data_IF_259181504215
#
_entry.id   IF_259181504215
#
_cell.length_a   1.000
_cell.length_b   1.000
_cell.length_c   1.000
_cell.angle_alpha   90.00
_cell.angle_beta   90.00
_cell.angle_gamma   90.00
#
_symmetry.space_group_name_H-M   'P 1'
#
loop_
_entity.id
_entity.type
_entity.pdbx_description
1 polymer ?
#
# COMPACT_ATOMS: atom_id res chain seq x y z
N UNK A 1 -20.23 -30.19 -74.96
CA UNK A 1 -20.72 -30.23 -73.65
C UNK A 1 -20.71 -31.49 -73.07
N UNK A 2 -19.66 -31.77 -72.15
CA UNK A 2 -19.74 -32.63 -70.91
C UNK A 2 -17.81 -32.47 -70.48
N UNK A 3 -18.24 -31.88 -69.48
CA UNK A 3 -16.48 -32.39 -68.62
C UNK A 3 -16.93 -32.97 -67.87
N UNK A 4 -15.91 -34.08 -67.71
CA UNK A 4 -16.09 -35.10 -66.58
C UNK A 4 -15.71 -34.75 -65.60
N UNK A 5 -16.01 -34.47 -64.48
CA UNK A 5 -14.84 -34.34 -63.30
C UNK A 5 -14.98 -36.22 -62.26
N UNK A 6 -13.81 -36.25 -61.87
CA UNK A 6 -13.98 -37.38 -61.53
C UNK A 6 -14.66 -37.82 -60.04
N UNK A 7 -14.96 -38.94 -59.74
CA UNK A 7 -15.47 -38.89 -58.56
C UNK A 7 -14.18 -39.43 -57.38
N UNK A 8 -14.32 -39.01 -56.60
CA UNK A 8 -13.38 -39.97 -55.11
C UNK A 8 -13.94 -39.04 -53.87
N UNK A 9 -14.70 -40.51 -52.92
CA UNK A 9 -15.76 -40.33 -52.09
C UNK A 9 -14.28 -40.18 -50.71
N UNK A 10 -15.00 -39.60 -49.91
CA UNK A 10 -14.23 -39.61 -48.42
C UNK A 10 -14.95 -38.62 -47.50
N UNK A 11 -15.36 -38.92 -46.71
CA UNK A 11 -16.15 -38.12 -45.65
C UNK A 11 -15.35 -38.19 -44.06
N UNK A 12 -14.69 -36.79 -44.54
CA UNK A 12 -14.50 -36.43 -43.26
C UNK A 12 -15.23 -35.27 -43.17
N UNK A 13 -15.93 -35.33 -41.40
CA UNK A 13 -16.71 -34.34 -41.14
C UNK A 13 -15.91 -33.08 -41.01
N UNK A 14 -16.17 -31.81 -41.59
CA UNK A 14 -15.34 -31.18 -41.86
C UNK A 14 -15.87 -29.77 -40.67
N UNK A 15 -14.74 -29.96 -39.70
CA UNK A 15 -14.80 -29.08 -37.76
C UNK A 15 -14.85 -27.76 -38.31
N UNK A 16 -15.80 -26.83 -38.47
CA UNK A 16 -15.87 -25.56 -38.29
C UNK A 16 -14.96 -24.72 -37.06
N UNK A 17 -14.37 -24.33 -37.61
CA UNK A 17 -13.26 -23.40 -36.35
C UNK A 17 -14.16 -23.02 -35.37
N UNK A 18 -15.53 -22.02 -35.37
CA UNK A 18 -16.22 -21.90 -34.50
C UNK A 18 -16.74 -22.69 -33.14
N UNK A 19 -17.56 -24.30 -34.16
CA UNK A 19 -17.12 -25.26 -32.92
C UNK A 19 -16.44 -25.85 -32.97
N UNK A 20 -15.05 -25.81 -32.83
CA UNK A 20 -13.34 -26.19 -32.64
C UNK A 20 -13.45 -25.30 -31.25
N UNK A 21 -13.78 -23.33 -31.34
CA UNK A 21 -13.85 -22.92 -30.40
C UNK A 21 -15.15 -23.27 -29.08
N UNK A 22 -16.10 -23.27 -29.50
CA UNK A 22 -17.15 -24.01 -28.82
C UNK A 22 -16.74 -25.20 -28.29
N UNK A 23 -16.36 -26.29 -28.65
CA UNK A 23 -15.88 -27.03 -27.73
C UNK A 23 -14.85 -27.07 -27.14
N UNK A 24 -13.79 -25.97 -27.25
CA UNK A 24 -12.93 -25.66 -26.18
C UNK A 24 -13.14 -24.98 -25.28
N UNK A 25 -14.12 -24.21 -25.78
CA UNK A 25 -14.47 -23.41 -23.81
C UNK A 25 -15.39 -24.10 -23.06
N UNK A 26 -15.96 -25.11 -23.47
CA UNK A 26 -16.69 -26.14 -22.51
C UNK A 26 -15.85 -26.92 -22.09
N UNK A 27 -14.77 -27.59 -22.32
CA UNK A 27 -13.93 -28.24 -21.14
C UNK A 27 -12.73 -27.37 -20.45
N UNK A 28 -12.51 -25.94 -20.38
CA UNK A 28 -12.29 -25.21 -19.54
C UNK A 28 -13.32 -25.00 -18.43
N UNK A 29 -14.65 -24.63 -18.69
CA UNK A 29 -15.28 -24.80 -17.65
C UNK A 29 -15.46 -26.21 -16.75
N UNK A 30 -15.23 -27.46 -17.50
CA UNK A 30 -15.45 -28.59 -16.61
C UNK A 30 -14.71 -28.84 -15.04
N UNK A 31 -13.51 -28.55 -15.12
CA UNK A 31 -13.29 -28.13 -13.47
C UNK A 31 -13.71 -27.43 -12.62
N UNK A 32 -14.29 -25.80 -13.13
CA UNK A 32 -14.99 -25.17 -11.81
C UNK A 32 -16.67 -26.00 -11.38
N UNK A 33 -17.00 -26.55 -12.63
CA UNK A 33 -18.40 -26.88 -12.28
C UNK A 33 -18.51 -28.71 -11.33
N UNK A 34 -17.04 -29.23 -11.78
CA UNK A 34 -17.33 -31.27 -11.36
C UNK A 34 -16.54 -31.11 -9.72
N UNK A 35 -15.72 -29.80 -9.38
CA UNK A 35 -15.08 -30.28 -8.01
C UNK A 35 -15.03 -28.67 -7.36
N UNK A 36 -15.97 -28.81 -5.90
CA UNK A 36 -15.38 -27.34 -5.24
C UNK A 36 -14.67 -27.86 -4.45
N UNK A 37 -13.17 -27.09 -5.29
CA UNK A 37 -12.18 -26.95 -4.28
C UNK A 37 -12.32 -25.56 -3.40
N UNK A 38 -12.87 -26.03 -1.88
CA UNK A 38 -12.48 -25.55 -1.09
C UNK A 38 -11.10 -24.72 -0.55
N UNK A 39 -10.62 -23.95 -0.88
CA UNK A 39 -9.22 -23.11 -0.44
C UNK A 39 -9.01 -23.40 1.02
N UNK A 40 -8.91 -24.09 1.74
CA UNK A 40 -9.13 -24.36 2.97
C UNK A 40 -7.62 -23.11 3.49
N UNK A 41 -7.70 -22.20 3.55
CA UNK A 41 -6.26 -21.19 3.91
C UNK A 41 -6.00 -21.66 5.46
N UNK A 42 -5.12 -21.96 5.83
CA UNK A 42 -4.41 -22.42 7.49
C UNK A 42 -4.23 -21.37 7.91
N UNK A 43 -4.98 -20.88 8.67
CA UNK A 43 -4.25 -19.65 9.64
C UNK A 43 -3.39 -19.92 10.11
N UNK A 44 -2.27 -19.44 9.63
CA UNK A 44 -1.12 -19.10 10.70
C UNK A 44 -1.30 -18.26 11.84
N UNK A 45 -1.68 -18.57 12.84
CA UNK A 45 -1.58 -17.77 13.90
C UNK A 45 0.25 -17.51 14.00
N UNK A 46 0.11 -16.05 13.63
CA UNK A 46 1.73 -15.57 13.85
C UNK A 46 1.42 -15.04 15.14
N UNK A 47 2.31 -15.81 16.31
CA UNK A 47 2.44 -15.29 17.85
C UNK A 47 2.84 -14.19 17.79
N UNK A 48 2.07 -12.72 17.65
CA UNK A 48 2.85 -11.31 17.32
C UNK A 48 4.05 -11.39 18.62
N UNK A 49 4.77 -11.62 18.53
CA UNK A 49 6.21 -10.71 19.91
C UNK A 49 6.13 -9.44 19.29
N UNK A 50 5.34 -8.41 19.67
CA UNK A 50 5.57 -7.12 18.71
C UNK A 50 5.82 -6.24 20.52
N UNK A 51 6.92 -5.64 20.28
CA UNK A 51 7.29 -4.64 21.46
C UNK A 51 5.68 -3.66 21.81
N UNK A 52 5.80 -3.56 23.09
CA UNK A 52 4.54 -2.90 23.85
C UNK A 52 4.55 -1.49 22.61
N UNK A 53 3.43 -1.15 22.36
CA UNK A 53 3.22 -0.09 21.41
C UNK A 53 2.25 0.95 22.33
N UNK A 54 2.95 2.21 22.65
CA UNK A 54 2.37 3.29 23.38
C UNK A 54 1.63 4.15 22.39
N UNK A 55 0.40 4.73 22.40
CA UNK A 55 -0.17 5.85 21.42
C UNK A 55 0.25 7.52 22.15
N UNK A 56 0.50 8.15 21.89
CA UNK A 56 0.82 9.33 22.13
C UNK A 56 -0.07 10.62 20.91
N UNK A 57 -0.67 10.97 21.80
CA UNK A 57 -1.58 12.42 21.62
C UNK A 57 -0.77 13.57 20.46
N UNK A 58 -0.73 13.71 19.72
CA UNK A 58 -0.24 15.02 19.81
C UNK A 58 -0.73 16.18 18.36
N UNK A 59 -0.10 17.06 18.09
CA UNK A 59 -0.36 17.69 16.42
C UNK A 59 0.57 18.21 15.54
N UNK A 60 -0.17 18.98 14.30
CA UNK A 60 0.82 19.08 12.92
C UNK A 60 1.90 20.25 14.15
N UNK A 61 2.89 19.96 13.24
CA UNK A 61 4.19 20.81 13.70
C UNK A 61 4.50 21.40 12.38
N UNK A 62 3.61 21.50 11.37
CA UNK A 62 3.82 22.23 10.29
C UNK A 62 2.70 23.26 9.78
N UNK A 63 3.02 24.29 9.41
CA UNK A 63 1.75 25.12 9.52
C UNK A 63 1.44 25.06 7.91
N UNK A 64 0.44 24.12 8.20
CA UNK A 64 -0.78 23.68 6.69
C UNK A 64 -2.22 24.56 7.27
N UNK A 65 -2.19 25.24 8.51
CA UNK A 65 -3.67 25.73 8.91
C UNK A 65 -4.37 24.58 9.28
N UNK A 66 -4.50 23.12 8.91
CA UNK A 66 -5.01 22.18 9.49
C UNK A 66 -4.78 21.68 11.38
N UNK A 67 -4.35 21.91 11.48
CA UNK A 67 -4.01 21.82 12.82
C UNK A 67 -4.54 20.03 13.51
N UNK A 68 -3.82 19.75 12.32
CA UNK A 68 -4.36 18.00 12.84
C UNK A 68 -4.32 17.82 14.24
N UNK A 69 -5.21 16.47 14.82
CA UNK A 69 -5.58 15.34 15.57
C UNK A 69 -4.70 14.14 15.27
N UNK A 70 -3.16 14.33 16.07
CA UNK A 70 -2.04 13.07 15.54
C UNK A 70 -1.99 12.13 16.67
N UNK A 71 -1.88 10.80 16.36
CA UNK A 71 -1.50 9.92 16.87
C UNK A 71 -0.27 8.90 16.62
N UNK A 72 0.87 9.55 17.44
CA UNK A 72 1.65 8.94 17.46
C UNK A 72 2.11 7.42 17.42
N UNK A 73 1.74 6.59 17.56
CA UNK A 73 2.19 5.09 17.51
C UNK A 73 4.21 5.08 17.92
N UNK A 74 4.43 4.32 19.19
CA UNK A 74 5.71 4.71 19.42
C UNK A 74 6.27 3.00 20.01
N UNK A 75 7.02 2.18 19.62
CA UNK A 75 7.37 1.27 20.36
C UNK A 75 9.04 0.91 19.67
N UNK A 76 9.80 0.68 21.11
CA UNK A 76 11.10 0.86 21.44
C UNK A 76 11.88 2.29 21.45
N UNK A 77 10.82 3.42 21.86
CA UNK A 77 11.52 4.84 21.90
C UNK A 77 11.49 5.38 20.48
N UNK A 78 10.98 4.81 19.24
CA UNK A 78 10.61 4.84 18.24
C UNK A 78 9.81 5.34 17.54
N UNK A 79 8.77 6.02 16.74
CA UNK A 79 7.71 6.83 16.04
C UNK A 79 7.62 4.97 15.23
N UNK A 80 6.65 4.38 15.13
CA UNK A 80 6.70 3.24 13.93
C UNK A 80 5.42 3.28 13.19
N UNK A 81 3.99 4.29 13.73
CA UNK A 81 2.91 4.60 12.92
C UNK A 81 2.59 6.03 12.97
N UNK A 82 2.18 6.56 12.26
CA UNK A 82 1.05 7.63 12.49
C UNK A 82 -0.27 7.75 12.19
N UNK A 83 -1.24 7.78 13.07
CA UNK A 83 -2.84 7.76 12.69
C UNK A 83 -3.20 9.10 12.87
N UNK A 84 -4.94 9.27 12.66
CA UNK A 84 -5.62 10.32 13.08
C UNK A 84 -6.36 9.93 14.23
N UNK A 85 -6.54 10.54 15.10
CA UNK A 85 -8.17 10.17 16.02
C UNK A 85 -8.98 9.61 15.28
N UNK A 86 -9.38 8.02 16.32
CA UNK A 86 -10.23 7.44 15.85
C UNK A 86 -11.78 7.64 15.64
N UNK A 87 -12.68 6.86 15.05
CA UNK A 87 -13.47 7.71 14.37
C UNK A 87 -14.52 7.43 15.64
N UNK A 88 -14.74 6.16 16.73
CA UNK A 88 -15.71 5.81 17.62
C UNK A 88 -14.64 7.25 18.61
N UNK A 89 -14.29 8.33 18.69
CA UNK A 89 -13.65 8.85 19.31
C UNK A 89 -14.05 10.30 18.71
N UNK A 90 -14.50 10.51 18.27
CA UNK A 90 -15.16 11.98 17.53
C UNK A 90 -16.01 12.58 18.97
N UNK A 91 -15.63 13.67 18.69
CA UNK A 91 -16.86 14.68 19.40
C UNK A 91 -17.50 15.51 18.20
N UNK A 92 -18.72 15.12 18.41
CA UNK A 92 -19.88 16.18 17.49
C UNK A 92 -19.80 17.56 17.70
N UNK A 93 -19.50 18.26 18.82
CA UNK A 93 -19.18 20.03 18.59
C UNK A 93 -17.70 19.96 17.75
N UNK A 94 -16.71 18.95 18.15
CA UNK A 94 -15.15 19.45 17.26
C UNK A 94 -15.07 19.37 15.92
N UNK A 95 -14.72 20.09 15.03
CA UNK A 95 -14.21 19.90 13.37
C UNK A 95 -13.65 18.66 13.64
N UNK A 96 -13.86 17.74 12.73
CA UNK A 96 -13.39 16.48 12.41
C UNK A 96 -11.51 16.69 12.01
N UNK A 97 -10.66 16.72 12.70
CA UNK A 97 -9.18 17.42 12.34
C UNK A 97 -8.18 15.89 12.29
N UNK A 98 -8.51 15.48 11.39
CA UNK A 98 -7.84 14.19 10.18
C UNK A 98 -6.32 14.83 9.71
N UNK A 99 -5.54 13.53 10.42
CA UNK A 99 -4.09 13.87 9.74
C UNK A 99 -4.62 13.60 8.31
N UNK A 100 -4.01 14.31 7.23
CA UNK A 100 -3.82 14.54 5.98
C UNK A 100 -2.30 13.39 5.58
N UNK A 101 -2.28 12.87 4.33
CA UNK A 101 -1.14 12.27 3.49
C UNK A 101 0.58 12.31 4.38
N UNK A 102 -0.36 14.11 4.37
CA UNK A 102 1.52 14.85 4.63
C UNK A 102 1.72 14.65 6.48
N UNK A 103 0.86 14.59 6.85
CA UNK A 103 0.78 14.40 8.14
C UNK A 103 0.85 13.20 8.36
N UNK A 104 0.02 12.07 8.10
CA UNK A 104 0.80 10.58 8.31
C UNK A 104 1.87 10.17 7.63
N UNK A 105 2.36 11.13 7.27
CA UNK A 105 4.01 10.51 6.73
C UNK A 105 5.00 11.87 7.83
N UNK A 106 4.94 12.51 9.11
CA UNK A 106 5.84 13.16 9.65
C UNK A 106 6.95 12.26 10.12
N UNK A 107 6.78 11.26 9.96
CA UNK A 107 8.15 9.93 10.46
C UNK A 107 9.13 10.42 9.75
N UNK A 108 8.93 10.51 8.15
CA UNK A 108 9.47 10.58 7.15
C UNK A 108 10.64 12.16 7.70
N UNK A 109 9.96 12.96 8.07
CA UNK A 109 11.20 14.18 8.37
C UNK A 109 11.68 14.16 9.90
N UNK A 110 11.16 13.55 11.15
CA UNK A 110 12.06 13.39 12.11
C UNK A 110 13.01 12.35 12.28
N UNK A 111 12.97 11.03 10.98
CA UNK A 111 14.11 10.31 10.62
C UNK A 111 15.00 10.68 9.25
N UNK A 112 14.66 11.99 8.85
CA UNK A 112 15.47 12.07 7.48
C UNK A 112 17.00 11.99 7.47
N UNK A 113 17.83 11.79 6.58
CA UNK A 113 19.21 11.60 6.80
C UNK A 113 19.39 13.13 7.62
N UNK A 114 19.15 13.89 6.54
CA UNK A 114 19.78 15.36 6.79
C UNK A 114 18.81 16.05 7.67
N UNK A 115 18.64 15.35 8.60
CA UNK A 115 18.01 15.79 9.84
C UNK A 115 18.93 16.63 10.52
N UNK A 116 18.88 18.10 10.66
CA UNK A 116 19.79 18.60 11.50
C UNK A 116 19.38 18.17 13.43
N UNK A 117 20.56 17.73 13.97
CA UNK A 117 20.79 17.05 15.38
C UNK A 117 21.34 17.43 16.02
N UNK A 118 22.45 18.58 15.80
CA UNK A 118 23.13 19.29 16.71
C UNK A 118 23.05 20.86 16.03
N UNK A 119 23.47 21.69 16.97
CA UNK A 119 23.89 22.97 17.08
C UNK A 119 24.78 23.26 15.98
N UNK A 120 24.83 24.19 15.22
CA UNK A 120 25.71 24.26 13.72
C UNK A 120 26.02 25.94 13.99
N UNK A 121 27.57 26.28 13.15
CA UNK A 121 27.56 27.54 13.39
C UNK A 121 28.23 28.24 11.84
N UNK A 122 27.61 29.07 11.23
CA UNK A 122 28.18 29.04 10.07
C UNK A 122 30.14 29.68 9.78
N UNK A 123 30.69 29.21 8.61
CA UNK A 123 32.10 29.60 8.78
C UNK A 123 32.15 30.19 7.70
N UNK A 124 31.88 30.36 6.61
CA UNK A 124 31.74 30.50 5.56
C UNK A 124 31.18 31.94 4.79
N UNK A 125 30.86 32.20 3.25
CA UNK A 125 29.96 33.72 3.62
C UNK A 125 28.71 32.95 3.44
N UNK A 126 27.96 33.82 3.40
CA UNK A 126 26.07 33.38 3.14
C UNK A 126 25.99 32.93 2.04
N UNK A 127 25.78 31.32 2.14
CA UNK A 127 25.39 30.86 0.64
C UNK A 127 26.23 29.61 0.13
N UNK A 128 27.94 29.38 1.29
CA UNK A 128 28.97 28.49 1.25
C UNK A 128 28.41 27.65 1.72
N UNK A 129 27.14 26.72 2.54
CA UNK A 129 26.74 25.94 3.14
C UNK A 129 27.97 25.35 4.48
N UNK A 130 28.81 26.00 4.29
CA UNK A 130 30.25 26.01 4.90
C UNK A 130 29.39 25.81 6.81
N UNK A 131 29.15 24.89 7.57
CA UNK A 131 29.12 24.95 9.30
C UNK A 131 29.88 23.72 9.82
N UNK A 132 30.01 24.25 11.26
CA UNK A 132 30.67 23.78 12.09
C UNK A 132 30.29 23.58 13.14
N UNK A 133 29.82 22.15 14.14
CA UNK A 133 29.22 21.80 15.38
C UNK A 133 29.94 22.79 16.37
N UNK A 134 29.26 23.65 17.27
CA UNK A 134 29.60 23.38 18.54
C UNK A 134 28.94 23.47 19.39
N UNK A 135 29.80 23.51 20.68
CA UNK A 135 28.60 23.22 21.80
C UNK A 135 27.79 24.02 22.46
N UNK A 136 27.09 23.44 22.62
CA UNK A 136 25.53 24.69 23.46
C UNK A 136 26.40 24.28 24.84
N UNK A 137 26.28 25.81 25.73
CA UNK A 137 27.18 25.97 27.09
C UNK A 137 25.63 25.16 27.95
#
# INVERSE_FOLDING_TARGET
MKNIKSQGNGEQPAISRRHFIQASSALIALPFVSSPATAQARAVTATENRPAEKVVQTCSTFDCGGKCDIRAHVSDGIVTRISTRPDNALDAQMPVMRACVRGRAYRKFVYHPDRLKYPMKRVGKRGEGKFERMKTR
#
